data_IF_946572110662
#
_entry.id   IF_946572110662
#
_cell.length_a   1.000
_cell.length_b   1.000
_cell.length_c   1.000
_cell.angle_alpha   90.00
_cell.angle_beta   90.00
_cell.angle_gamma   90.00
#
_symmetry.space_group_name_H-M   'P 1'
#
loop_
_entity.id
_entity.type
_entity.pdbx_description
1 polymer ?
#
# COMPACT_ATOMS: atom_id res chain seq x y z
N UNK A 1 13.95 2.86 -7.82
CA UNK A 1 12.69 3.65 -7.94
C UNK A 1 12.40 4.20 -8.94
N UNK A 2 13.17 5.11 -9.53
CA UNK A 2 12.72 6.31 -10.47
C UNK A 2 13.20 4.68 -11.68
N UNK A 3 14.00 3.87 -11.25
CA UNK A 3 14.26 3.33 -12.65
C UNK A 3 13.17 2.09 -12.80
N UNK A 4 12.61 1.40 -11.57
CA UNK A 4 11.05 0.98 -11.55
C UNK A 4 10.10 1.55 -12.51
N UNK A 5 9.95 2.63 -12.36
CA UNK A 5 8.93 3.57 -12.35
C UNK A 5 8.94 3.74 -13.99
N UNK A 6 10.00 3.63 -14.02
CA UNK A 6 10.48 4.24 -15.46
C UNK A 6 10.36 3.05 -16.53
N UNK A 7 10.58 1.96 -16.24
CA UNK A 7 10.82 0.60 -16.53
C UNK A 7 9.46 0.41 -16.80
N UNK A 8 8.33 0.96 -15.84
CA UNK A 8 6.82 0.39 -15.90
C UNK A 8 6.19 1.55 -16.82
N UNK A 9 6.76 2.57 -17.12
CA UNK A 9 6.47 3.00 -18.35
C UNK A 9 6.67 2.83 -19.87
N UNK A 10 8.17 2.45 -20.27
CA UNK A 10 8.47 2.13 -20.88
C UNK A 10 7.89 0.47 -21.55
N UNK A 11 7.65 -0.13 -20.83
CA UNK A 11 6.68 -1.67 -20.75
C UNK A 11 4.89 -1.23 -20.75
N UNK A 12 4.65 -0.18 -20.63
CA UNK A 12 2.93 0.10 -20.66
C UNK A 12 2.34 -0.28 -21.85
N UNK A 13 3.59 -0.61 -23.65
CA UNK A 13 2.46 -1.50 -23.85
C UNK A 13 2.51 -2.80 -24.18
N UNK A 14 1.65 -3.79 -24.04
CA UNK A 14 1.72 -5.24 -23.73
C UNK A 14 1.77 -5.37 -25.19
N UNK A 15 2.94 -6.21 -26.05
CA UNK A 15 2.64 -7.18 -27.22
C UNK A 15 1.86 -8.44 -27.04
N UNK A 16 0.98 -8.35 -28.14
CA UNK A 16 0.72 -9.75 -28.56
C UNK A 16 0.76 -11.55 -28.40
N UNK A 17 2.82 -11.14 -28.52
CA UNK A 17 3.07 -12.20 -27.99
C UNK A 17 3.76 -11.99 -26.78
N UNK A 18 4.34 -13.45 -25.88
CA UNK A 18 4.70 -13.46 -24.74
C UNK A 18 6.40 -12.86 -25.03
N UNK A 19 6.09 -11.58 -23.73
CA UNK A 19 8.18 -11.08 -23.86
C UNK A 19 8.33 -11.33 -22.91
N UNK A 20 9.68 -12.02 -23.18
CA UNK A 20 10.75 -11.92 -21.69
C UNK A 20 10.48 -10.55 -21.00
N UNK A 21 10.87 -9.55 -20.87
CA UNK A 21 10.78 -8.19 -20.15
C UNK A 21 10.04 -7.98 -19.46
N UNK A 22 8.60 -8.31 -20.38
CA UNK A 22 7.14 -8.03 -19.40
C UNK A 22 6.96 -8.93 -18.30
N UNK A 23 7.23 -10.87 -18.93
CA UNK A 23 7.19 -11.31 -17.71
C UNK A 23 8.43 -11.37 -16.59
N UNK A 24 9.83 -10.78 -16.88
CA UNK A 24 10.69 -10.57 -15.74
C UNK A 24 10.34 -9.33 -14.82
N UNK A 25 9.92 -8.25 -15.65
CA UNK A 25 9.39 -7.43 -14.51
C UNK A 25 8.16 -7.34 -14.20
N UNK A 26 7.24 -8.36 -14.31
CA UNK A 26 6.17 -8.34 -13.65
C UNK A 26 6.55 -9.22 -12.43
N UNK A 27 7.43 -10.41 -12.54
CA UNK A 27 7.86 -11.28 -11.37
C UNK A 27 8.69 -10.36 -10.70
N UNK A 28 9.65 -9.63 -10.80
CA UNK A 28 10.79 -9.06 -9.76
C UNK A 28 10.38 -7.75 -9.51
N UNK A 29 9.57 -6.92 -9.76
CA UNK A 29 9.44 -5.81 -9.32
C UNK A 29 8.81 -5.41 -8.04
N UNK A 30 8.25 -6.45 -7.45
CA UNK A 30 7.73 -6.15 -6.39
C UNK A 30 8.83 -6.58 -4.92
N UNK A 31 9.77 -7.63 -5.86
CA UNK A 31 11.04 -7.73 -4.69
C UNK A 31 12.11 -7.06 -4.87
N UNK A 32 12.12 -6.10 -5.91
CA UNK A 32 13.30 -5.05 -5.94
C UNK A 32 12.23 -3.78 -5.16
N UNK A 33 11.30 -3.60 -5.25
CA UNK A 33 10.48 -2.50 -4.14
C UNK A 33 11.11 -2.84 -3.42
N UNK A 34 10.68 -3.95 -2.35
CA UNK A 34 10.88 -4.48 -1.42
C UNK A 34 12.41 -4.00 -1.29
N UNK A 35 13.40 -4.75 -1.83
CA UNK A 35 14.61 -4.38 -1.01
C UNK A 35 14.67 -3.07 -1.31
N UNK A 36 14.33 -2.65 -2.33
CA UNK A 36 14.93 -0.63 -2.18
C UNK A 36 14.22 0.23 -0.69
N UNK A 37 13.18 -0.35 -0.58
CA UNK A 37 12.52 -0.22 0.87
C UNK A 37 13.38 -0.64 2.17
N UNK A 38 13.75 -2.03 1.85
CA UNK A 38 14.54 -2.66 2.93
C UNK A 38 15.98 -2.17 3.14
N UNK A 39 16.85 -1.44 2.18
CA UNK A 39 18.02 -0.99 2.37
C UNK A 39 17.73 0.55 2.90
N UNK A 40 16.63 0.91 2.15
CA UNK A 40 16.31 2.48 3.20
C UNK A 40 16.09 2.47 4.64
N UNK A 41 15.71 1.69 5.37
CA UNK A 41 15.06 0.81 6.78
C UNK A 41 16.80 0.55 7.12
N UNK A 42 17.85 0.14 6.29
CA UNK A 42 18.67 -0.45 7.18
C UNK A 42 19.59 0.75 7.15
N UNK A 43 19.71 1.51 6.41
CA UNK A 43 20.69 3.00 6.15
C UNK A 43 20.21 3.61 7.02
N UNK A 44 18.92 3.64 7.41
CA UNK A 44 18.26 4.65 8.72
C UNK A 44 18.76 4.10 10.25
N UNK A 45 18.72 2.41 10.43
CA UNK A 45 19.47 2.10 11.35
C UNK A 45 20.81 2.19 11.59
N UNK A 46 21.60 2.66 10.18
CA UNK A 46 22.87 2.51 10.65
C UNK A 46 23.03 4.07 11.10
N UNK A 47 22.42 5.14 11.05
CA UNK A 47 22.69 6.44 10.98
C UNK A 47 22.63 7.00 10.16
N UNK A 48 23.16 6.84 8.52
CA UNK A 48 23.46 7.19 7.26
C UNK A 48 21.42 7.94 6.59
N UNK A 49 20.93 7.77 7.22
CA UNK A 49 19.10 8.22 6.88
C UNK A 49 18.91 9.26 7.10
N UNK A 50 19.91 9.93 7.48
CA UNK A 50 19.94 11.55 7.28
C UNK A 50 18.79 12.48 7.76
N UNK A 51 18.19 12.89 6.64
CA UNK A 51 16.39 13.75 6.34
C UNK A 51 15.51 12.80 7.03
N UNK A 52 15.41 11.63 5.70
CA UNK A 52 14.55 10.12 5.63
C UNK A 52 14.28 9.50 6.86
N UNK A 53 15.50 9.49 8.11
CA UNK A 53 15.26 9.15 9.32
C UNK A 53 14.48 10.37 10.07
N UNK A 54 14.73 11.59 10.17
CA UNK A 54 13.81 12.59 11.16
C UNK A 54 12.60 12.47 10.44
N UNK A 55 12.17 12.49 8.77
CA UNK A 55 10.79 12.28 8.41
C UNK A 55 10.03 10.88 9.05
N UNK A 56 10.90 9.54 9.15
CA UNK A 56 10.13 8.42 9.34
C UNK A 56 9.92 8.34 11.04
N UNK A 57 10.47 9.20 11.69
CA UNK A 57 10.49 8.90 13.03
C UNK A 57 9.63 10.01 14.07
N UNK A 58 9.10 10.95 13.03
CA UNK A 58 8.11 11.65 13.58
C UNK A 58 6.82 11.26 14.03
N UNK A 59 6.21 11.14 15.43
CA UNK A 59 5.13 11.26 16.11
C UNK A 59 4.11 10.92 15.53
N UNK A 60 3.70 11.52 14.20
CA UNK A 60 2.73 11.80 13.47
C UNK A 60 2.36 10.40 12.92
N UNK A 61 3.29 9.37 12.25
CA UNK A 61 3.27 8.01 11.81
C UNK A 61 2.71 6.77 12.63
N UNK A 62 2.82 7.18 14.20
CA UNK A 62 2.53 6.51 15.06
C UNK A 62 0.74 5.92 14.86
N UNK A 63 -0.30 7.27 14.59
CA UNK A 63 -1.27 6.41 14.67
C UNK A 63 -1.90 5.79 13.66
N UNK A 64 -1.28 6.41 12.28
CA UNK A 64 -1.30 5.73 11.07
C UNK A 64 -0.50 4.11 10.86
N UNK A 65 0.56 4.03 11.61
CA UNK A 65 1.00 2.87 11.81
C UNK A 65 0.24 1.68 12.62
N UNK A 66 -0.57 1.76 13.68
CA UNK A 66 -1.28 1.35 14.50
C UNK A 66 -2.89 1.16 13.28
N UNK A 67 -3.24 1.80 12.70
CA UNK A 67 -4.68 1.62 11.89
C UNK A 67 -3.95 0.70 10.44
N UNK A 68 -2.71 1.04 10.19
CA UNK A 68 -2.17 0.34 8.77
C UNK A 68 -2.23 -1.17 8.71
N UNK A 69 -2.40 -1.86 9.82
CA UNK A 69 -2.73 -2.98 9.84
C UNK A 69 -4.59 -3.47 9.73
N UNK A 70 -5.19 -2.71 10.20
CA UNK A 70 -6.68 -3.28 9.74
C UNK A 70 -7.12 -2.53 8.53
N UNK A 71 -6.26 -1.53 8.06
CA UNK A 71 -6.65 -0.95 6.44
C UNK A 71 -5.97 -1.96 5.21
N UNK A 72 -5.08 -3.05 5.62
CA UNK A 72 -4.65 -3.83 4.68
C UNK A 72 -5.58 -4.93 4.37
N UNK A 73 -6.46 -5.36 5.35
CA UNK A 73 -7.05 -5.77 5.88
C UNK A 73 -8.26 -5.72 4.94
N UNK A 74 -8.49 -4.42 5.19
CA UNK A 74 -10.46 -4.36 4.55
C UNK A 74 -10.11 -3.94 2.99
N UNK A 75 -8.89 -3.45 2.86
CA UNK A 75 -8.79 -3.02 1.10
C UNK A 75 -8.93 -3.61 0.15
N UNK A 76 -8.37 -5.16 0.35
CA UNK A 76 -8.80 -5.88 -0.91
C UNK A 76 -10.46 -6.19 -0.30
N UNK A 77 -11.00 -6.16 0.86
CA UNK A 77 -11.92 -6.66 0.47
C UNK A 77 -13.51 -5.96 -0.02
N UNK A 78 -13.13 -4.44 0.24
CA UNK A 78 -13.68 -3.58 -0.04
C UNK A 78 -13.54 -3.25 -1.96
N UNK A 79 -11.88 -3.34 -2.24
CA UNK A 79 -12.28 -3.77 -4.07
C UNK A 79 -12.72 -5.38 -4.33
N UNK A 80 -12.63 -6.02 -3.94
CA UNK A 80 -13.56 -7.09 -4.42
C UNK A 80 -15.25 -6.88 -4.29
N UNK A 81 -15.38 -6.08 -3.30
CA UNK A 81 -17.22 -6.17 -3.28
C UNK A 81 -17.11 -4.93 -4.17
N UNK A 82 -16.45 -4.10 -4.25
CA UNK A 82 -16.99 -2.83 -5.59
C UNK A 82 -16.71 -3.17 -6.84
N UNK A 83 -15.74 -4.34 -7.10
CA UNK A 83 -15.76 -4.67 -8.55
C UNK A 83 -16.74 -5.93 -8.62
N UNK A 84 -17.10 -6.69 -7.69
CA UNK A 84 -17.94 -8.17 -7.55
C UNK A 84 -19.83 -7.73 -7.75
N UNK A 85 -19.69 -6.03 -7.56
CA UNK A 85 -20.84 -5.59 -7.54
C UNK A 85 -21.04 -4.36 -8.88
N UNK A 86 -20.32 -4.40 -9.72
CA UNK A 86 -20.14 -4.25 -10.53
C UNK A 86 -21.17 -4.50 -11.84
N UNK A 87 -22.04 -4.01 -12.63
CA UNK A 87 -22.55 -4.48 -13.51
C UNK A 87 -21.56 -4.16 -14.96
N UNK A 88 -21.34 -2.76 -15.20
CA UNK A 88 -21.00 -2.19 -16.19
C UNK A 88 -19.38 -2.31 -16.14
N UNK A 89 -18.51 -2.25 -17.41
CA UNK A 89 -17.30 -2.15 -17.55
C UNK A 89 -17.04 -0.64 -17.25
N UNK A 90 -15.91 0.22 -16.67
CA UNK A 90 -15.37 1.09 -16.36
C UNK A 90 -14.09 1.62 -17.78
N UNK A 91 -14.81 3.04 -18.18
CA UNK A 91 -13.94 3.47 -19.39
C UNK A 91 -12.75 3.71 -18.58
N UNK A 92 -11.65 2.96 -19.42
CA UNK A 92 -10.08 3.24 -18.80
C UNK A 92 -9.82 4.45 -19.27
N UNK A 93 -9.95 5.20 -18.15
CA UNK A 93 -9.32 7.07 -18.53
C UNK A 93 -8.59 7.35 -16.67
N UNK A 94 -7.21 7.84 -16.82
CA UNK A 94 -6.61 8.20 -16.06
C UNK A 94 -7.09 8.95 -14.29
N UNK A 95 -8.17 9.75 -15.39
CA UNK A 95 -8.90 10.44 -14.64
C UNK A 95 -10.27 9.56 -13.29
N UNK A 96 -10.65 8.35 -14.36
CA UNK A 96 -11.63 7.79 -13.57
C UNK A 96 -10.53 6.57 -12.14
N UNK A 97 -10.09 6.47 -13.03
CA UNK A 97 -9.12 5.97 -12.13
C UNK A 97 -8.05 6.54 -10.87
N UNK A 98 -7.88 7.51 -10.94
CA UNK A 98 -7.58 8.17 -9.98
C UNK A 98 -8.60 8.90 -9.30
N UNK A 99 -10.24 9.20 -9.57
CA UNK A 99 -10.91 9.17 -8.39
C UNK A 99 -11.49 7.77 -7.83
N UNK A 100 -11.18 6.71 -8.32
CA UNK A 100 -11.26 5.31 -8.06
C UNK A 100 -10.48 4.73 -6.64
N UNK A 101 -9.39 5.01 -7.05
CA UNK A 101 -8.21 4.97 -5.92
C UNK A 101 -8.40 5.89 -4.86
N UNK A 102 -8.61 7.08 -4.93
CA UNK A 102 -9.20 8.09 -4.19
C UNK A 102 -10.29 7.66 -2.96
N UNK A 103 -11.22 7.40 -3.58
CA UNK A 103 -12.28 6.60 -3.11
C UNK A 103 -12.04 5.13 -2.46
N UNK A 104 -11.34 4.70 -2.74
CA UNK A 104 -11.11 3.36 -2.24
C UNK A 104 -10.07 3.25 -0.61
N UNK A 105 -8.74 4.18 -1.22
CA UNK A 105 -8.41 5.02 -0.01
C UNK A 105 -8.83 5.60 1.17
N UNK A 106 -9.68 6.36 1.16
CA UNK A 106 -10.21 7.28 1.85
C UNK A 106 -11.39 6.44 2.80
N UNK A 107 -12.16 5.61 2.12
CA UNK A 107 -13.09 4.66 2.36
C UNK A 107 -12.05 3.44 3.56
N UNK A 108 -11.19 3.29 3.23
CA UNK A 108 -10.23 1.90 3.97
C UNK A 108 -9.44 2.59 4.65
N UNK A 109 -9.13 3.84 5.16
CA UNK A 109 -8.75 4.63 6.00
C UNK A 109 -9.95 4.95 7.14
N UNK A 110 -10.56 5.23 6.54
CA UNK A 110 -11.83 5.54 7.55
C UNK A 110 -12.56 4.11 8.44
N UNK A 111 -12.71 2.91 7.64
CA UNK A 111 -13.27 1.52 8.08
C UNK A 111 -12.22 1.13 9.01
N UNK A 112 -10.93 1.24 8.25
CA UNK A 112 -9.66 0.49 9.30
C UNK A 112 -9.42 1.58 10.52
N UNK A 113 -9.51 2.74 10.56
CA UNK A 113 -9.65 3.29 11.73
C UNK A 113 -11.05 3.13 12.79
N UNK A 114 -11.89 2.67 12.21
CA UNK A 114 -13.36 2.43 12.98
C UNK A 114 -13.25 0.61 13.39
N UNK A 115 -12.58 0.27 12.53
CA UNK A 115 -11.80 -1.24 13.03
C UNK A 115 -10.55 -1.29 14.29
N UNK A 116 -9.68 -0.86 14.28
CA UNK A 116 -8.93 -0.39 14.93
C UNK A 116 -9.46 -0.21 16.41
N UNK A 117 -10.28 0.96 16.53
CA UNK A 117 -11.43 1.01 18.16
C UNK A 117 -11.76 0.31 18.32
N UNK A 118 -12.76 -0.14 17.88
CA UNK A 118 -13.38 -1.64 18.38
C UNK A 118 -13.29 -3.10 18.72
N UNK A 119 -12.16 -3.18 17.70
CA UNK A 119 -11.30 -4.34 17.91
C UNK A 119 -9.76 -4.47 18.59
N UNK A 120 -8.78 -3.72 18.25
CA UNK A 120 -7.50 -3.52 18.61
C UNK A 120 -7.20 -3.21 20.02
N UNK A 121 -8.35 -2.00 20.54
CA UNK A 121 -8.02 -1.02 21.42
C UNK A 121 -8.72 -1.94 22.87
N UNK A 122 -9.94 -2.57 22.47
CA UNK A 122 -10.51 -3.17 23.41
C UNK A 122 -9.88 -4.50 24.02
N UNK A 123 -8.99 -4.94 23.12
CA UNK A 123 -8.44 -5.99 23.27
C UNK A 123 -6.88 -5.54 23.83
N UNK A 124 -6.71 -4.75 23.85
CA UNK A 124 -5.30 -3.96 24.65
C UNK A 124 -5.89 -3.98 25.84
N UNK A 125 -6.76 -3.34 26.34
CA UNK A 125 -7.03 -2.77 27.72
C UNK A 125 -7.93 -4.54 28.35
N UNK A 126 -8.06 -5.53 27.58
CA UNK A 126 -8.17 -6.69 28.36
C UNK A 126 -6.72 -7.49 28.54
N UNK A 127 -5.96 -7.01 27.98
CA UNK A 127 -4.59 -7.55 27.98
C UNK A 127 -3.63 -7.00 29.49
N UNK A 128 -4.33 -5.42 29.32
CA UNK A 128 -3.90 -4.72 30.56
C UNK A 128 -4.33 -5.04 32.10
N UNK A 129 -5.67 -5.61 32.07
CA UNK A 129 -6.39 -5.72 33.32
C UNK A 129 -5.95 -6.50 34.43
N UNK A 130 -5.21 -7.39 33.10
CA UNK A 130 -4.22 -9.04 33.83
C UNK A 130 -2.73 -8.23 34.56
N UNK A 131 -2.55 -7.58 35.29
CA UNK A 131 -1.56 -6.74 35.52
C UNK A 131 -1.47 -6.02 36.80
#
# INVERSE_FOLDING_TARGET
MAILVGLAYVLRDVPPQPSAPHALYQGIHRSLWALAVAWIILACEEGYGGFVDNLLSLNLWVPLSNISFACYLIHPVLIILYNGKQETPIHYTDMNFFYLFLGHMILTVVIGYVLTVLVEKPYLFLKGSKA
#
